data_IF_060911896098
#
_entry.id   IF_060911896098
#
_cell.length_a   1.000
_cell.length_b   1.000
_cell.length_c   1.000
_cell.angle_alpha   90.00
_cell.angle_beta   90.00
_cell.angle_gamma   90.00
#
_symmetry.space_group_name_H-M   'P 1'
#
loop_
_entity.id
_entity.type
_entity.pdbx_description
1 polymer ?
#
# COMPACT_ATOMS: atom_id res chain seq x y z
N UNK A 1 -40.45 10.96 4.33
CA UNK A 1 -40.38 9.14 3.61
C UNK A 1 -39.20 8.86 3.57
N UNK A 2 -38.89 9.48 2.15
CA UNK A 2 -38.00 9.23 1.30
C UNK A 2 -36.95 9.26 2.06
N UNK A 3 -36.26 10.92 2.66
CA UNK A 3 -35.47 11.27 3.74
C UNK A 3 -34.65 9.77 4.94
N UNK A 4 -35.82 9.98 5.92
CA UNK A 4 -35.30 8.66 6.24
C UNK A 4 -35.25 7.58 5.84
N UNK A 5 -35.82 7.02 4.58
CA UNK A 5 -35.90 5.60 4.46
C UNK A 5 -33.96 6.04 3.77
N UNK A 6 -33.81 6.80 3.10
CA UNK A 6 -32.25 7.23 2.80
C UNK A 6 -31.21 7.11 4.04
N UNK A 7 -31.67 8.20 5.21
CA UNK A 7 -30.66 8.03 6.27
C UNK A 7 -30.06 6.66 7.14
N UNK A 8 -31.44 5.94 6.75
CA UNK A 8 -31.01 4.52 7.15
C UNK A 8 -30.19 3.22 5.98
N UNK A 9 -30.19 3.40 5.25
CA UNK A 9 -29.91 2.80 3.81
C UNK A 9 -28.72 3.06 3.90
N UNK A 10 -28.10 4.29 3.16
CA UNK A 10 -27.01 4.37 3.01
C UNK A 10 -26.34 4.58 4.28
N UNK A 11 -26.05 4.62 5.11
CA UNK A 11 -25.05 4.59 6.44
C UNK A 11 -24.79 2.87 6.26
N UNK A 12 -25.78 1.92 6.46
CA UNK A 12 -25.44 0.72 6.04
C UNK A 12 -24.41 0.24 5.12
N UNK A 13 -25.29 0.82 3.56
CA UNK A 13 -24.08 0.57 2.45
C UNK A 13 -22.59 1.01 2.76
N UNK A 14 -22.38 1.84 3.35
CA UNK A 14 -21.23 2.42 3.28
C UNK A 14 -20.57 2.00 4.09
N UNK A 15 -20.98 1.33 5.66
CA UNK A 15 -19.99 0.53 6.42
C UNK A 15 -19.72 -1.10 5.44
N UNK A 16 -20.86 -1.54 4.66
CA UNK A 16 -20.76 -2.45 4.08
C UNK A 16 -18.98 -2.40 3.17
N UNK A 17 -19.19 -1.07 2.01
CA UNK A 17 -18.55 -0.79 1.39
C UNK A 17 -16.95 -0.60 2.54
N UNK A 18 -17.08 -0.15 3.00
CA UNK A 18 -15.55 -0.03 4.56
C UNK A 18 -15.20 -1.41 4.70
N UNK A 19 -16.07 -2.43 4.57
CA UNK A 19 -15.55 -3.85 4.96
C UNK A 19 -15.00 -4.52 3.80
N UNK A 20 -15.73 -4.69 2.71
CA UNK A 20 -15.09 -4.75 1.42
C UNK A 20 -13.50 -4.42 1.83
N UNK A 21 -13.31 -3.18 1.63
CA UNK A 21 -11.87 -2.53 1.58
C UNK A 21 -11.41 -2.89 2.57
N UNK A 22 -11.47 -2.75 3.61
CA UNK A 22 -10.85 -3.87 5.28
C UNK A 22 -10.38 -5.06 4.44
N UNK A 23 -11.50 -5.80 3.80
CA UNK A 23 -11.15 -7.25 3.92
C UNK A 23 -9.90 -7.60 2.44
N UNK A 24 -10.20 -6.70 1.27
CA UNK A 24 -9.30 -6.63 0.34
C UNK A 24 -7.83 -6.29 0.84
N UNK A 25 -7.32 -5.63 1.86
CA UNK A 25 -6.17 -5.11 2.57
C UNK A 25 -6.05 -6.80 3.44
N UNK A 26 -6.38 -6.84 3.94
CA UNK A 26 -6.26 -8.18 4.72
C UNK A 26 -6.02 -9.71 3.64
N UNK A 27 -6.87 -9.83 3.60
CA UNK A 27 -6.57 -10.86 2.29
C UNK A 27 -5.37 -10.87 1.29
N UNK A 28 -5.09 -9.50 0.69
CA UNK A 28 -3.97 -9.55 -0.09
C UNK A 28 -2.55 -9.62 0.74
N UNK A 29 -2.67 -8.77 1.82
CA UNK A 29 -1.59 -8.61 2.58
C UNK A 29 -1.23 -10.48 3.10
N UNK A 30 -2.09 -10.97 3.45
CA UNK A 30 -1.81 -12.54 3.68
C UNK A 30 -1.24 -13.52 2.68
N UNK A 31 -2.02 -12.81 1.65
CA UNK A 31 -1.47 -13.45 0.21
C UNK A 31 0.05 -13.09 0.15
N UNK A 32 0.10 -12.26 -0.07
CA UNK A 32 1.47 -11.47 -0.23
C UNK A 32 2.65 -11.92 0.72
N UNK A 33 2.20 -11.49 2.03
CA UNK A 33 3.19 -12.18 3.22
C UNK A 33 3.70 -13.40 2.94
N UNK A 34 2.37 -14.79 2.50
CA UNK A 34 3.13 -16.20 2.45
C UNK A 34 3.34 -16.53 1.47
N UNK A 35 3.53 -15.86 0.22
CA UNK A 35 4.34 -16.16 -1.03
C UNK A 35 5.83 -16.00 -0.93
N UNK A 36 5.68 -14.54 0.07
CA UNK A 36 7.03 -14.02 0.46
C UNK A 36 8.05 -15.01 1.89
N UNK A 37 7.49 -15.38 3.00
CA UNK A 37 7.74 -16.26 3.60
C UNK A 37 8.14 -17.92 2.78
N UNK A 38 7.06 -17.97 2.09
CA UNK A 38 7.61 -19.54 1.43
C UNK A 38 8.82 -19.11 0.45
N UNK A 39 9.34 -18.05 -0.09
CA UNK A 39 10.44 -17.50 -0.98
C UNK A 39 11.83 -17.70 0.02
N UNK A 40 11.88 -17.60 0.74
CA UNK A 40 12.75 -17.63 1.48
C UNK A 40 13.76 -15.93 1.55
N UNK A 41 12.96 -14.56 1.61
CA UNK A 41 12.98 -13.48 1.58
C UNK A 41 13.64 -12.60 0.43
N UNK A 42 13.40 -13.51 -1.25
CA UNK A 42 13.77 -13.20 -2.46
C UNK A 42 12.95 -12.20 -2.96
N UNK A 43 13.33 -10.96 -2.60
CA UNK A 43 12.37 -9.49 -2.66
C UNK A 43 12.55 -9.24 -4.27
N UNK A 44 12.65 -10.69 -5.72
CA UNK A 44 13.20 -9.85 -6.81
C UNK A 44 11.71 -10.10 -7.72
N UNK A 45 10.10 -10.43 -7.20
CA UNK A 45 8.89 -11.22 -7.84
C UNK A 45 8.53 -9.52 -7.83
N UNK A 46 8.55 -8.50 -8.80
CA UNK A 46 7.89 -7.27 -8.61
C UNK A 46 6.66 -7.43 -8.51
N UNK A 47 6.52 -9.05 -9.50
CA UNK A 47 4.73 -8.70 -10.05
C UNK A 47 4.16 -8.78 -8.63
N UNK A 48 4.70 -9.75 -7.17
CA UNK A 48 4.06 -9.73 -6.05
C UNK A 48 3.77 -8.27 -5.62
N UNK A 49 4.80 -7.20 -5.77
CA UNK A 49 4.66 -5.96 -5.04
C UNK A 49 3.52 -5.53 -5.73
N UNK A 50 3.68 -5.39 -7.65
CA UNK A 50 2.46 -4.53 -7.86
C UNK A 50 1.00 -5.19 -7.95
N UNK A 51 0.70 -6.97 -7.47
CA UNK A 51 -0.42 -7.17 -7.30
C UNK A 51 -0.76 -6.53 -5.91
N UNK A 52 -0.14 -6.54 -4.97
CA UNK A 52 0.19 -5.89 -3.54
C UNK A 52 -0.85 -4.45 -3.32
N UNK A 53 0.19 -3.57 -4.06
CA UNK A 53 0.02 -2.43 -4.46
C UNK A 53 -1.82 -1.86 -4.93
N UNK A 54 -2.00 -2.45 -5.74
CA UNK A 54 -3.10 -2.28 -6.69
C UNK A 54 -4.48 -2.71 -5.56
N UNK A 55 -3.54 -3.95 -4.91
CA UNK A 55 -4.83 -4.11 -3.75
C UNK A 55 -5.18 -3.21 -3.23
N UNK A 56 -3.70 -2.77 -2.62
CA UNK A 56 -4.24 -1.57 -1.50
C UNK A 56 -5.06 -0.02 -2.07
N UNK A 57 -4.60 -0.05 -3.35
CA UNK A 57 -5.38 1.15 -4.21
C UNK A 57 -7.08 0.88 -4.14
N UNK A 58 -7.24 -0.30 -4.73
CA UNK A 58 -8.41 -0.79 -4.81
C UNK A 58 -9.21 -0.96 -3.52
N UNK A 59 -8.26 -1.07 -2.42
CA UNK A 59 -9.10 -1.21 -0.90
C UNK A 59 -9.38 0.71 -0.40
N UNK A 60 -8.31 1.60 -1.06
CA UNK A 60 -8.89 2.88 -0.94
C UNK A 60 -9.87 3.40 -1.62
N UNK A 61 -10.32 2.91 -2.93
CA UNK A 61 -11.45 3.44 -3.72
C UNK A 61 -12.82 3.24 -2.77
N UNK A 62 -12.71 1.60 -2.50
CA UNK A 62 -13.49 1.49 -1.75
C UNK A 62 -14.13 2.49 -0.52
N UNK A 63 -12.89 2.58 -0.01
CA UNK A 63 -12.71 3.25 1.39
C UNK A 63 -13.56 4.83 1.11
N UNK A 64 -13.02 5.49 -0.18
CA UNK A 64 -13.34 6.91 -1.01
C UNK A 64 -14.70 6.73 -0.91
N UNK A 65 -15.42 5.23 -1.09
CA UNK A 65 -16.92 5.52 -1.95
C UNK A 65 -17.70 5.44 -0.62
N UNK A 66 -17.21 5.18 0.02
CA UNK A 66 -17.84 4.56 1.65
C UNK A 66 -17.49 6.60 2.23
N UNK A 67 -17.15 6.99 2.30
CA UNK A 67 -17.05 8.37 2.53
C UNK A 67 -17.67 9.15 1.65
N UNK A 68 -17.71 8.96 0.77
CA UNK A 68 -18.60 9.55 -0.13
C UNK A 68 -20.18 9.49 -0.18
N UNK A 69 -20.77 8.13 0.51
CA UNK A 69 -22.23 7.89 0.77
C UNK A 69 -22.74 8.30 2.42
N UNK A 70 -21.60 8.23 2.84
CA UNK A 70 -21.81 9.20 4.16
C UNK A 70 -22.36 10.59 4.41
N UNK A 71 -21.24 11.37 3.41
CA UNK A 71 -21.79 12.84 3.13
C UNK A 71 -22.87 12.98 2.32
N UNK A 72 -23.26 11.83 1.80
CA UNK A 72 -24.57 12.45 0.97
C UNK A 72 -26.13 12.89 2.12
N UNK A 73 -25.86 11.69 3.33
CA UNK A 73 -26.74 11.64 4.14
C UNK A 73 -26.53 12.83 5.65
N UNK A 74 -25.23 12.94 5.27
CA UNK A 74 -24.77 13.94 7.29
C UNK A 74 -24.06 14.67 6.37
N UNK A 75 -24.71 15.87 6.55
CA UNK A 75 -23.93 17.44 6.46
C UNK A 75 -23.00 17.82 7.73
N UNK A 76 -22.71 17.13 8.18
CA UNK A 76 -21.94 17.55 9.56
C UNK A 76 -20.43 17.64 8.81
N UNK A 77 -19.37 18.79 8.29
CA UNK A 77 -18.48 18.79 7.96
C UNK A 77 -17.16 18.41 9.11
N UNK A 78 -17.82 18.71 10.27
CA UNK A 78 -16.37 18.27 11.39
C UNK A 78 -16.28 16.83 11.55
N UNK A 79 -16.89 15.93 11.24
CA UNK A 79 -17.01 14.64 11.56
C UNK A 79 -16.30 13.81 10.27
N UNK A 80 -16.69 14.42 9.12
CA UNK A 80 -16.27 14.07 7.86
C UNK A 80 -14.94 14.63 7.76
N UNK A 81 -14.53 15.60 8.57
CA UNK A 81 -13.08 16.42 8.69
C UNK A 81 -11.64 15.52 9.45
N UNK A 82 -12.34 14.83 10.55
CA UNK A 82 -11.61 13.83 11.34
C UNK A 82 -11.32 12.78 10.75
N UNK A 83 -12.54 12.23 10.08
CA UNK A 83 -12.33 10.61 9.31
C UNK A 83 -11.36 10.69 8.16
N UNK A 84 -11.75 11.64 7.52
CA UNK A 84 -10.27 12.04 5.91
C UNK A 84 -9.36 12.12 6.11
N UNK A 85 -8.89 13.02 7.35
CA UNK A 85 -7.62 13.72 7.63
C UNK A 85 -6.93 12.13 8.33
N UNK A 86 -7.93 11.03 8.94
CA UNK A 86 -7.04 10.22 9.47
C UNK A 86 -6.70 8.95 8.42
N UNK A 87 -7.72 8.69 7.00
CA UNK A 87 -7.00 8.33 6.06
C UNK A 87 -6.27 8.74 5.29
N UNK A 88 -6.19 10.00 5.01
CA UNK A 88 -5.48 10.89 4.15
C UNK A 88 -3.85 10.48 5.02
N UNK A 89 -3.32 10.71 6.33
CA UNK A 89 -2.43 10.78 7.15
C UNK A 89 -1.91 9.49 7.11
N UNK A 90 -2.90 8.46 7.35
CA UNK A 90 -2.33 6.80 7.16
C UNK A 90 -1.45 6.46 5.39
N UNK A 91 -2.61 6.86 4.53
CA UNK A 91 -1.95 7.00 3.55
C UNK A 91 -0.48 7.76 2.57
N UNK A 92 -0.01 8.76 3.51
CA UNK A 92 1.16 9.76 3.41
C UNK A 92 2.14 8.99 4.16
N UNK A 93 2.20 8.45 5.72
CA UNK A 93 2.99 7.39 6.22
C UNK A 93 3.40 6.48 5.76
N UNK A 94 2.42 5.41 5.06
CA UNK A 94 2.56 4.45 4.79
C UNK A 94 3.59 4.74 3.20
N UNK A 95 2.66 5.93 2.20
CA UNK A 95 4.00 6.02 1.30
C UNK A 95 5.48 6.18 1.54
N UNK A 96 5.30 7.36 2.11
CA UNK A 96 6.63 7.55 2.48
C UNK A 96 7.83 6.90 3.32
N UNK A 97 6.89 5.93 4.00
CA UNK A 97 8.17 4.26 4.51
C UNK A 97 8.42 3.52 3.16
N UNK A 98 7.16 3.20 2.17
CA UNK A 98 7.86 2.73 1.19
C UNK A 98 8.61 3.63 0.26
N UNK A 99 8.47 4.78 -0.03
CA UNK A 99 9.75 5.74 -0.81
C UNK A 99 11.14 5.73 -0.33
N UNK A 100 11.11 5.90 1.25
CA UNK A 100 12.45 5.49 1.98
C UNK A 100 13.52 3.93 1.43
N UNK A 101 12.16 2.92 2.26
CA UNK A 101 13.05 1.46 1.87
C UNK A 101 13.18 0.77 0.68
N UNK A 102 12.40 1.85 -0.90
CA UNK A 102 12.75 1.45 -2.11
C UNK A 102 13.97 2.49 -2.48
N UNK A 103 14.41 3.71 -1.74
CA UNK A 103 15.22 5.05 -2.17
C UNK A 103 16.94 4.27 -1.44
N UNK A 104 16.62 3.54 -0.33
CA UNK A 104 17.57 2.99 0.40
C UNK A 104 18.16 1.64 -0.36
N UNK A 105 17.43 1.04 -1.02
CA UNK A 105 17.52 -0.45 -1.52
C UNK A 105 18.51 0.12 -3.39
N UNK A 106 17.60 0.89 -3.21
CA UNK A 106 18.71 1.50 -4.80
C UNK A 106 19.82 1.98 -4.58
N UNK A 107 20.22 2.31 -3.70
CA UNK A 107 21.64 3.12 -2.80
C UNK A 107 22.51 1.97 -2.52
N UNK A 108 22.10 0.64 -2.07
CA UNK A 108 22.86 -0.08 -1.51
C UNK A 108 23.12 -1.35 -2.52
N UNK A 109 22.32 -1.48 -3.83
CA UNK A 109 22.58 -2.03 -4.99
C UNK A 109 23.78 -1.41 -5.95
N UNK A 110 23.76 0.09 -5.84
CA UNK A 110 25.03 0.66 -6.39
C UNK A 110 26.16 0.51 -6.09
N UNK A 111 26.01 0.57 -4.32
CA UNK A 111 27.46 0.30 -4.04
C UNK A 111 27.91 -1.05 -3.90
N UNK A 112 26.91 -2.10 -4.25
CA UNK A 112 27.27 -3.57 -4.44
C UNK A 112 28.09 -3.69 -5.89
N UNK A 113 27.27 -3.10 -6.48
CA UNK A 113 28.04 -2.96 -8.03
C UNK A 113 29.59 -2.51 -8.24
N UNK A 114 29.46 -1.10 -7.42
CA UNK A 114 30.69 -0.49 -7.72
C UNK A 114 31.73 -1.61 -6.78
N UNK A 115 31.34 -2.52 -5.67
CA UNK A 115 32.05 -3.40 -5.19
C UNK A 115 32.87 -4.55 -6.05
N UNK A 116 31.85 -4.66 -6.69
CA UNK A 116 32.27 -5.97 -7.82
C UNK A 116 32.88 -5.59 -9.13
N UNK A 117 32.83 -4.36 -9.32
CA UNK A 117 33.42 -3.65 -10.88
C UNK A 117 34.74 -3.61 -9.41
N UNK A 118 35.48 -3.12 -8.48
CA UNK A 118 36.80 -2.68 -8.28
C UNK A 118 37.19 -4.47 -7.84
N UNK A 119 36.57 -5.79 -7.42
CA UNK A 119 37.09 -6.60 -6.67
C UNK A 119 37.05 -7.06 -8.48
N UNK A 120 36.76 -7.07 -9.31
CA UNK A 120 36.95 -8.28 -10.96
C UNK A 120 38.39 -6.86 -10.84
N UNK A 121 38.51 -5.87 -11.30
CA UNK A 121 39.92 -5.51 -11.79
C UNK A 121 40.93 -5.82 -10.11
N UNK A 122 41.02 -5.94 -9.56
CA UNK A 122 41.72 -6.60 -8.39
C UNK A 122 42.15 -8.58 -9.09
N UNK A 123 41.19 -8.62 -9.17
CA UNK A 123 41.28 -10.17 -9.73
C UNK A 123 41.88 -10.13 -11.46
N UNK A 124 41.37 -9.38 -11.76
CA UNK A 124 42.50 -9.26 -13.46
C UNK A 124 44.02 -8.90 -13.10
N UNK A 125 43.97 -7.94 -12.38
CA UNK A 125 45.66 -7.71 -12.27
C UNK A 125 46.46 -7.83 -11.45
N UNK A 126 45.71 -9.14 -10.79
CA UNK A 126 46.62 -10.70 -10.30
C UNK A 126 47.06 -11.74 -11.02
N UNK A 127 46.56 -11.86 -12.16
CA UNK A 127 46.75 -12.86 -12.86
C UNK A 127 48.03 -12.50 -13.97
N UNK A 128 47.81 -11.34 -14.08
CA UNK A 128 48.56 -10.54 -15.33
C UNK A 128 50.27 -10.19 -14.85
N UNK A 129 50.28 -11.17 -13.35
CA UNK A 129 51.71 -11.24 -12.56
C UNK A 129 52.83 -12.31 -12.75
#
# INVERSE_FOLDING_TARGET
MLEHLISIIVPNIAHILELIGVFIVIYSALKTFGRYAIRFFNFSDETIKIEFSQALAMALEFKLGAEILKTLVIRTIDELIILASIVVLRAALTLIIHWEIESDSKRCNHFLDLKKFNKKNEEESSHEV
#
